data_IF_332055377930
#
_entry.id   IF_332055377930
#
_cell.length_a   1.000
_cell.length_b   1.000
_cell.length_c   1.000
_cell.angle_alpha   90.00
_cell.angle_beta   90.00
_cell.angle_gamma   90.00
#
_symmetry.space_group_name_H-M   'P 1'
#
loop_
_entity.id
_entity.type
_entity.pdbx_description
1 polymer ?
#
# COMPACT_ATOMS: atom_id res chain seq x y z
N UNK A 1 -17.94 2.55 2.89
CA UNK A 1 -17.02 2.68 2.72
C UNK A 1 -15.78 2.16 3.26
N UNK A 2 -14.66 1.34 2.65
CA UNK A 2 -13.79 0.79 3.21
C UNK A 2 -12.77 1.20 3.76
N UNK A 3 -12.82 1.68 5.25
CA UNK A 3 -11.97 2.38 5.59
C UNK A 3 -10.84 2.26 6.27
N UNK A 4 -10.36 0.91 5.85
CA UNK A 4 -9.03 -0.38 5.92
C UNK A 4 -8.77 -0.74 4.77
N UNK A 5 -7.58 -0.42 4.52
CA UNK A 5 -7.42 -1.03 3.02
C UNK A 5 -5.64 -1.95 3.69
N UNK A 6 -5.46 -3.05 3.15
CA UNK A 6 -4.09 -3.77 3.04
C UNK A 6 -3.63 -3.84 1.94
N UNK A 7 -2.48 -3.89 1.33
CA UNK A 7 -2.00 -3.67 -0.23
C UNK A 7 -0.64 -4.61 0.31
N UNK A 8 -0.43 -5.80 -0.23
CA UNK A 8 0.22 -6.86 -0.27
C UNK A 8 1.28 -7.16 -2.03
N UNK A 9 2.24 -7.38 -1.82
CA UNK A 9 2.80 -8.15 -2.78
C UNK A 9 4.37 -7.59 -2.82
N UNK A 10 4.85 -7.56 -3.94
CA UNK A 10 6.53 -6.89 -4.31
C UNK A 10 6.98 -6.08 -5.40
N UNK A 11 5.49 -5.73 -6.22
CA UNK A 11 5.53 -4.46 -6.73
C UNK A 11 5.37 -3.22 -6.30
N UNK A 12 6.61 -2.67 -5.85
CA UNK A 12 6.88 -1.61 -4.85
C UNK A 12 6.00 -0.45 -5.67
N UNK A 13 6.55 -0.25 -6.79
CA UNK A 13 6.24 1.40 -7.72
C UNK A 13 4.47 1.02 -7.71
N UNK A 14 4.28 -0.52 -8.41
CA UNK A 14 2.94 -0.08 -8.78
C UNK A 14 1.85 0.02 -7.23
N UNK A 15 1.90 -0.70 -6.34
CA UNK A 15 1.63 -0.59 -4.99
C UNK A 15 1.76 1.15 -4.65
N UNK A 16 2.86 1.59 -4.50
CA UNK A 16 3.10 2.76 -4.19
C UNK A 16 1.91 4.01 -5.03
N UNK A 17 1.61 3.84 -6.20
CA UNK A 17 0.80 4.26 -7.44
C UNK A 17 -0.30 4.44 -6.67
N UNK A 18 -1.06 3.00 -6.95
CA UNK A 18 -2.09 2.78 -6.13
C UNK A 18 -2.43 3.31 -4.95
N UNK A 19 -1.86 3.32 -4.06
CA UNK A 19 -2.22 3.95 -2.72
C UNK A 19 -1.62 5.47 -2.79
N UNK A 20 -0.97 6.08 -3.45
CA UNK A 20 -1.19 7.69 -4.24
C UNK A 20 -2.71 8.09 -4.38
N UNK A 21 -3.02 7.06 -5.48
CA UNK A 21 -4.51 7.55 -6.13
C UNK A 21 -5.44 7.56 -5.19
N UNK A 22 -4.96 6.34 -3.92
CA UNK A 22 -6.22 6.56 -3.17
C UNK A 22 -6.25 7.61 -2.30
N UNK A 23 -4.93 8.17 -1.71
CA UNK A 23 -4.99 9.27 -1.05
C UNK A 23 -5.22 10.30 -1.96
N UNK A 24 -4.77 10.54 -3.08
CA UNK A 24 -5.60 11.52 -3.82
C UNK A 24 -7.18 11.60 -3.84
N UNK A 25 -7.72 10.50 -3.63
CA UNK A 25 -9.17 10.78 -3.99
C UNK A 25 -9.69 10.46 -2.97
N UNK A 26 -9.16 10.19 -1.73
CA UNK A 26 -9.66 10.84 -0.47
C UNK A 26 -9.09 12.23 -0.22
N UNK A 27 -9.21 13.43 -0.84
CA UNK A 27 -8.64 14.16 -0.56
C UNK A 27 -8.20 15.03 1.01
N UNK A 28 -7.08 14.12 1.87
CA UNK A 28 -7.32 14.48 3.39
C UNK A 28 -6.96 15.71 3.77
N UNK A 29 -6.43 17.13 2.54
CA UNK A 29 -5.70 17.96 3.12
C UNK A 29 -4.54 17.66 3.54
N UNK A 30 -3.82 19.04 3.62
CA UNK A 30 -1.92 18.78 4.40
C UNK A 30 -2.19 18.35 5.60
N UNK A 31 -2.56 18.84 6.55
CA UNK A 31 -2.87 18.28 8.20
C UNK A 31 -3.50 17.01 8.46
N UNK A 32 -3.89 15.90 7.51
CA UNK A 32 -4.72 14.64 7.44
C UNK A 32 -4.02 13.59 6.98
N UNK A 33 -2.79 13.77 6.44
CA UNK A 33 -2.08 12.51 5.73
C UNK A 33 -0.93 12.33 6.94
N UNK A 34 -0.70 11.62 7.55
CA UNK A 34 0.54 10.99 8.21
C UNK A 34 0.85 9.52 7.79
N UNK A 35 1.96 9.34 7.96
CA UNK A 35 2.94 8.06 7.73
C UNK A 35 3.42 7.51 8.73
N UNK A 36 3.42 6.44 9.14
CA UNK A 36 4.14 5.87 10.30
C UNK A 36 4.64 4.48 9.86
N UNK A 37 5.79 4.37 10.03
CA UNK A 37 6.65 3.41 10.13
C UNK A 37 6.71 1.97 11.18
N UNK A 38 6.34 0.86 11.08
CA UNK A 38 6.35 0.28 12.25
C UNK A 38 7.34 -0.80 12.16
N UNK A 39 8.35 -0.67 12.03
CA UNK A 39 10.01 -0.46 12.13
C UNK A 39 10.26 0.16 13.44
N UNK A 40 9.91 1.50 13.58
CA UNK A 40 9.95 2.48 15.03
C UNK A 40 9.01 2.96 15.22
N UNK A 41 7.79 2.93 14.81
CA UNK A 41 6.40 3.59 15.46
C UNK A 41 6.01 2.48 16.30
N UNK A 42 4.83 2.96 17.26
CA UNK A 42 4.10 2.18 18.22
C UNK A 42 2.59 1.71 17.50
N UNK A 43 2.47 1.05 17.72
CA UNK A 43 0.52 0.80 16.94
C UNK A 43 0.28 1.76 17.96
N UNK A 44 0.19 2.08 19.07
CA UNK A 44 -0.54 3.12 20.06
C UNK A 44 -0.71 4.43 19.13
N UNK A 45 0.15 4.75 18.75
CA UNK A 45 0.42 5.88 18.02
C UNK A 45 -0.34 6.13 16.81
N UNK A 46 -0.26 5.44 16.10
CA UNK A 46 -1.05 5.27 14.91
C UNK A 46 -2.77 4.78 15.16
N UNK A 47 -2.72 4.13 16.17
CA UNK A 47 -4.32 4.29 16.77
C UNK A 47 -4.95 5.59 17.12
N UNK A 48 -4.17 5.88 17.92
CA UNK A 48 -4.55 7.08 18.61
C UNK A 48 -5.11 8.52 17.12
N UNK A 49 -3.76 8.40 16.17
CA UNK A 49 -4.35 8.91 15.38
C UNK A 49 -5.51 8.53 14.24
N UNK A 50 -5.21 7.98 14.12
CA UNK A 50 -6.89 7.18 13.21
C UNK A 50 -8.03 7.30 14.04
N UNK A 51 -7.98 7.25 15.28
CA UNK A 51 -8.89 8.17 16.18
C UNK A 51 -9.37 9.45 16.27
N UNK A 52 -8.65 10.18 16.01
CA UNK A 52 -8.43 11.58 16.19
C UNK A 52 -9.30 12.40 15.34
N UNK A 53 -10.03 13.21 15.25
CA UNK A 53 -11.19 14.00 14.48
C UNK A 53 -10.12 14.20 13.36
N UNK A 54 -10.38 14.61 12.00
CA UNK A 54 -9.23 15.10 10.88
C UNK A 54 -9.71 16.86 11.17
N UNK A 55 -8.49 17.15 10.91
CA UNK A 55 -8.45 19.28 11.14
C UNK A 55 -8.60 19.61 9.82
N UNK A 56 -10.03 20.60 9.93
CA UNK A 56 -10.49 21.03 8.81
C UNK A 56 -10.79 20.47 7.23
N UNK A 57 -10.67 19.22 7.55
CA UNK A 57 -11.13 18.40 6.70
C UNK A 57 -12.47 17.35 6.87
N UNK A 58 -13.12 16.24 6.20
CA UNK A 58 -13.87 15.59 6.20
C UNK A 58 -13.06 14.15 6.38
N UNK A 59 -11.94 14.15 5.51
CA UNK A 59 -11.71 12.55 5.94
C UNK A 59 -9.68 13.12 6.27
N UNK A 60 -9.59 12.25 7.09
CA UNK A 60 -7.88 11.61 7.38
C UNK A 60 -7.35 10.52 7.26
N UNK A 61 -5.90 10.37 6.22
CA UNK A 61 -5.53 9.00 6.04
C UNK A 61 -4.40 9.01 6.72
N UNK A 62 -4.40 7.59 7.38
CA UNK A 62 -3.06 7.32 8.08
C UNK A 62 -2.21 5.78 7.26
N UNK A 63 -1.15 6.71 6.95
CA UNK A 63 -0.42 4.72 6.66
C UNK A 63 0.65 4.20 7.47
N UNK A 64 0.46 2.68 7.58
CA UNK A 64 1.37 2.07 8.40
C UNK A 64 2.21 1.52 6.98
N UNK A 65 3.25 1.47 7.51
CA UNK A 65 4.29 1.12 6.44
C UNK A 65 5.53 0.11 7.49
N UNK A 66 5.51 -0.77 6.70
CA UNK A 66 7.09 -1.92 7.33
C UNK A 66 5.93 -2.72 8.44
N UNK A 67 4.71 -3.32 8.26
CA UNK A 67 3.63 -4.27 9.58
C UNK A 67 4.36 -5.32 9.68
N UNK A 68 5.65 -5.06 10.27
CA UNK A 68 6.72 -6.74 10.78
C UNK A 68 5.41 -7.34 11.62
N UNK A 69 4.77 -6.72 12.09
CA UNK A 69 3.92 -7.79 12.80
C UNK A 69 3.00 -8.63 12.02
N UNK A 70 2.55 -8.46 10.76
CA UNK A 70 1.98 -9.55 10.09
C UNK A 70 2.91 -10.69 9.75
N UNK A 71 4.48 -10.87 9.83
CA UNK A 71 4.94 -11.57 9.08
C UNK A 71 5.29 -12.46 10.40
N UNK A 72 6.07 -13.84 10.73
CA UNK A 72 5.87 -15.02 11.26
C UNK A 72 7.21 -14.63 12.70
N UNK A 73 8.10 -13.65 12.56
CA UNK A 73 8.76 -13.55 13.25
C UNK A 73 9.12 -12.29 14.45
N UNK A 74 7.80 -12.52 14.48
CA UNK A 74 7.48 -10.62 15.44
C UNK A 74 6.77 -10.73 16.93
N UNK A 75 7.08 -10.04 17.93
CA UNK A 75 6.74 -10.27 18.96
C UNK A 75 5.83 -8.90 19.32
N UNK A 76 5.75 -7.70 18.13
CA UNK A 76 5.18 -6.54 18.31
C UNK A 76 3.58 -7.18 18.31
N UNK A 77 3.09 -6.48 19.85
CA UNK A 77 1.49 -6.51 19.85
C UNK A 77 0.70 -5.53 18.76
N UNK A 78 -0.44 -6.54 18.15
CA UNK A 78 -1.32 -5.71 17.50
C UNK A 78 -2.84 -5.65 17.69
N UNK A 79 -2.95 -6.05 19.12
CA UNK A 79 -4.51 -6.33 19.98
C UNK A 79 -4.89 -5.12 19.85
N UNK A 80 -4.55 -3.82 20.20
CA UNK A 80 -5.16 -2.58 19.76
C UNK A 80 -5.81 -2.60 18.53
N UNK A 81 -5.21 -2.95 16.89
CA UNK A 81 -5.61 -2.99 15.97
C UNK A 81 -6.71 -4.11 15.41
N UNK A 82 -6.76 -5.40 16.07
CA UNK A 82 -7.52 -6.02 16.28
C UNK A 82 -8.96 -5.12 16.76
N UNK A 83 -9.05 -4.71 17.64
CA UNK A 83 -10.03 -3.98 18.57
C UNK A 83 -10.48 -2.64 17.40
N UNK A 84 -9.43 -2.06 16.56
CA UNK A 84 -9.99 -0.74 15.74
C UNK A 84 -10.83 -1.48 14.80
N UNK A 85 -9.93 -2.73 14.15
CA UNK A 85 -11.11 -3.62 12.89
C UNK A 85 -12.23 -3.69 13.27
N UNK A 86 -12.96 -4.05 14.60
CA UNK A 86 -13.87 -4.32 14.71
C UNK A 86 -15.06 -2.91 14.42
N UNK A 87 -14.43 -1.31 14.67
CA UNK A 87 -15.40 -0.47 14.40
C UNK A 87 -14.23 0.92 14.34
N UNK A 88 -14.03 0.70 12.81
CA UNK A 88 -12.78 1.89 12.48
C UNK A 88 -13.85 2.71 12.48
N UNK A 89 -12.50 3.94 12.86
CA UNK A 89 -13.24 5.65 12.41
C UNK A 89 -13.70 5.78 10.88
N UNK A 90 -15.08 6.07 10.79
CA UNK A 90 -15.92 6.77 9.41
C UNK A 90 -14.83 7.94 8.59
N UNK A 91 -14.28 8.62 10.10
CA UNK A 91 -13.44 9.89 9.19
C UNK A 91 -12.08 9.35 8.90
N UNK A 92 -11.68 8.50 8.80
CA UNK A 92 -10.16 7.80 8.83
C UNK A 92 -10.07 6.60 7.80
N UNK A 93 -9.28 7.34 6.70
CA UNK A 93 -8.46 5.80 5.74
C UNK A 93 -7.37 5.53 6.50
N UNK A 94 -7.46 4.61 7.28
CA UNK A 94 -6.14 3.30 7.31
C UNK A 94 -5.56 2.80 6.13
N UNK A 95 -4.67 2.76 6.33
CA UNK A 95 -4.02 2.21 4.55
C UNK A 95 -2.31 1.36 5.48
N UNK A 96 -2.88 0.03 4.88
CA UNK A 96 -1.41 -1.13 5.71
C UNK A 96 -1.17 -1.32 4.62
N UNK A 97 0.79 -0.80 4.30
CA UNK A 97 1.46 -0.86 3.09
C UNK A 97 2.55 -1.96 3.60
N UNK A 98 1.85 -3.51 3.39
CA UNK A 98 2.66 -4.88 3.35
C UNK A 98 3.50 -4.94 2.20
N UNK A 99 4.13 -4.18 1.34
CA UNK A 99 5.06 -4.12 0.08
C UNK A 99 6.37 -4.70 0.84
N UNK A 100 6.44 -6.09 0.26
CA UNK A 100 7.54 -6.82 0.39
C UNK A 100 7.80 -7.47 1.62
N UNK A 101 6.53 -7.41 2.92
CA UNK A 101 6.31 -8.07 3.79
C UNK A 101 5.99 -9.84 3.66
N UNK A 102 6.46 -11.04 3.86
CA UNK A 102 5.39 -11.82 3.99
C UNK A 102 5.02 -12.11 5.14
N UNK A 103 3.64 -12.43 4.25
CA UNK A 103 2.24 -12.81 5.42
C UNK A 103 2.76 -13.53 6.08
N UNK A 104 1.93 -14.12 7.59
CA UNK A 104 2.18 -15.26 7.80
C UNK A 104 0.42 -15.41 8.09
N UNK A 105 -0.16 -16.28 6.94
CA UNK A 105 -1.68 -16.47 7.19
C UNK A 105 -2.23 -17.44 8.31
N UNK A 106 -1.23 -18.15 9.10
CA UNK A 106 -1.93 -18.74 10.15
C UNK A 106 -2.79 -17.61 11.22
N UNK A 107 -1.92 -16.31 11.44
CA UNK A 107 -2.03 -15.42 12.16
C UNK A 107 -3.32 -14.71 12.42
N UNK A 108 -4.19 -14.82 13.31
CA UNK A 108 -5.46 -14.16 13.79
C UNK A 108 -5.53 -12.35 13.20
N UNK A 109 -4.68 -12.01 13.15
CA UNK A 109 -4.66 -10.65 12.66
C UNK A 109 -4.89 -10.42 11.23
N UNK A 110 -3.95 -11.62 10.19
CA UNK A 110 -4.07 -11.37 9.16
C UNK A 110 -5.64 -12.50 8.82
N UNK A 111 -5.37 -13.19 9.07
CA UNK A 111 -7.09 -13.43 9.10
C UNK A 111 -8.35 -12.51 9.36
N UNK A 112 -8.00 -11.68 10.59
CA UNK A 112 -9.09 -10.74 10.44
C UNK A 112 -9.06 -9.47 9.40
N UNK A 113 -7.77 -9.07 8.85
CA UNK A 113 -7.55 -8.44 7.98
C UNK A 113 -8.09 -8.41 6.29
N UNK A 114 -7.55 -9.61 5.94
CA UNK A 114 -8.48 -10.37 5.02
C UNK A 114 -9.94 -10.43 4.99
N UNK A 115 -10.30 -10.47 6.32
CA UNK A 115 -12.19 -10.44 6.01
C UNK A 115 -12.71 -9.05 6.17
N UNK A 116 -11.93 -7.88 6.89
CA UNK A 116 -12.51 -6.43 7.15
C UNK A 116 -11.65 -5.78 6.09
N UNK A 117 -10.48 -5.69 5.59
CA UNK A 117 -10.17 -4.61 4.63
C UNK A 117 -10.23 -4.67 3.49
N UNK A 118 -10.25 -3.70 2.43
CA UNK A 118 -9.92 -4.16 1.16
C UNK A 118 -8.57 -4.33 0.73
N UNK A 119 -8.96 -5.93 0.54
CA UNK A 119 -7.47 -6.35 -0.05
C UNK A 119 -7.00 -5.99 -1.25
N UNK A 120 -5.86 -5.51 -1.52
CA UNK A 120 -4.99 -5.41 -2.96
C UNK A 120 -3.78 -6.55 -2.94
N UNK A 121 -3.84 -7.13 -3.76
CA UNK A 121 -2.73 -7.52 -3.94
C UNK A 121 -2.18 -7.61 -5.41
N UNK A 122 -0.82 -7.56 -5.17
CA UNK A 122 0.12 -7.42 -6.48
C UNK A 122 1.34 -7.53 -6.29
N UNK A 123 1.41 -8.66 -7.36
CA UNK A 123 2.63 -9.99 -7.72
C UNK A 123 3.70 -9.26 -8.80
N UNK A 124 4.87 -9.46 -8.37
CA UNK A 124 5.80 -8.98 -9.65
C UNK A 124 5.20 -9.31 -11.03
N UNK A 125 5.55 -8.70 -11.93
CA UNK A 125 4.72 -8.36 -13.10
C UNK A 125 5.53 -9.86 -14.30
N UNK A 126 5.08 -10.36 -14.27
CA UNK A 126 5.84 -11.36 -15.80
C UNK A 126 6.28 -10.26 -16.90
N UNK A 127 7.36 -11.35 -17.64
CA UNK A 127 7.98 -10.33 -18.63
C UNK A 127 7.16 -9.81 -20.11
N UNK A 128 5.88 -10.34 -19.88
CA UNK A 128 4.76 -10.26 -21.07
C UNK A 128 3.87 -8.84 -20.66
N UNK A 129 3.72 -8.56 -19.06
CA UNK A 129 2.66 -8.08 -18.47
C UNK A 129 4.05 -6.50 -18.28
N UNK A 130 4.95 -7.01 -18.26
CA UNK A 130 6.00 -5.92 -18.08
C UNK A 130 6.52 -5.01 -19.36
N UNK A 131 6.45 -5.67 -20.20
CA UNK A 131 6.47 -4.77 -21.66
C UNK A 131 5.16 -4.55 -22.26
N UNK A 132 3.77 -4.67 -21.44
CA UNK A 132 2.61 -4.72 -21.89
C UNK A 132 2.48 -2.92 -21.20
N UNK A 133 3.28 -2.95 -19.88
CA UNK A 133 3.23 -1.67 -18.91
C UNK A 133 4.31 -0.56 -19.47
N UNK A 134 5.35 -0.97 -20.06
CA UNK A 134 6.19 -0.14 -20.66
C UNK A 134 5.66 0.44 -21.77
N UNK A 135 5.08 -0.23 -22.90
CA UNK A 135 4.08 0.50 -24.09
C UNK A 135 2.93 1.33 -23.21
N UNK A 136 2.31 1.20 -22.19
CA UNK A 136 1.37 2.02 -22.00
C UNK A 136 2.33 3.48 -21.09
N UNK A 137 3.12 3.32 -20.54
CA UNK A 137 3.99 4.30 -19.93
C UNK A 137 4.48 5.52 -21.05
N UNK A 138 4.98 4.45 -22.30
CA UNK A 138 5.26 5.43 -23.89
C UNK A 138 4.00 5.97 -23.98
N UNK A 139 2.63 4.74 -24.45
CA UNK A 139 1.80 5.93 -24.69
C UNK A 139 0.92 7.06 -23.86
N UNK A 140 1.30 7.15 -22.61
CA UNK A 140 0.91 8.56 -21.33
C UNK A 140 1.69 9.65 -21.84
N UNK A 141 2.95 9.42 -22.43
CA UNK A 141 4.02 10.65 -22.80
C UNK A 141 3.94 11.36 -24.10
N UNK A 142 2.63 10.00 -24.83
CA UNK A 142 2.24 10.66 -26.37
C UNK A 142 3.20 10.11 -26.92
N UNK A 143 4.28 9.21 -26.56
CA UNK A 143 5.10 8.42 -27.52
C UNK A 143 4.57 7.15 -28.18
N UNK A 144 5.41 6.78 -28.98
CA UNK A 144 4.94 5.07 -29.78
C UNK A 144 6.50 4.76 -29.34
N UNK A 145 6.45 3.34 -28.81
CA UNK A 145 7.58 2.67 -28.94
C UNK A 145 7.92 1.26 -29.76
N UNK A 146 8.73 1.11 -30.44
CA UNK A 146 8.56 0.08 -31.12
C UNK A 146 9.18 -1.09 -30.53
N UNK A 147 8.50 -2.40 -31.32
CA UNK A 147 9.15 -3.77 -30.45
C UNK A 147 10.34 -4.01 -29.87
N UNK A 148 11.05 -3.92 -30.65
CA UNK A 148 12.69 -3.89 -30.72
C UNK A 148 13.33 -2.92 -29.67
N UNK A 149 12.79 -2.28 -29.28
CA UNK A 149 13.03 -1.09 -28.34
C UNK A 149 12.22 -1.73 -27.02
N UNK A 150 11.22 -2.19 -27.10
CA UNK A 150 11.03 -2.42 -25.79
C UNK A 150 11.65 -3.71 -25.29
N UNK A 151 11.95 -4.67 -26.12
CA UNK A 151 12.98 -6.13 -26.16
C UNK A 151 14.50 -5.31 -25.46
N UNK A 152 14.66 -4.31 -25.82
CA UNK A 152 15.99 -4.17 -25.76
C UNK A 152 16.20 -3.36 -24.22
N UNK A 153 15.26 -2.06 -24.38
CA UNK A 153 15.10 -1.73 -22.60
C UNK A 153 14.62 -2.69 -21.88
N UNK A 154 13.69 -3.35 -21.80
CA UNK A 154 13.53 -4.86 -21.21
C UNK A 154 14.76 -5.11 -20.33
N UNK A 155 15.64 -5.92 -21.06
CA UNK A 155 17.25 -6.42 -20.50
C UNK A 155 17.75 -5.54 -20.13
N UNK A 156 17.65 -4.26 -20.70
CA UNK A 156 18.19 -3.01 -20.03
C UNK A 156 18.16 -3.06 -18.30
N UNK A 157 16.78 -3.14 -17.67
CA UNK A 157 15.99 -2.58 -16.76
C UNK A 157 16.01 -4.25 -15.34
N UNK A 158 16.19 -5.02 -16.76
CA UNK A 158 16.00 -6.54 -15.71
C UNK A 158 15.23 -6.48 -14.70
N UNK A 159 13.77 -6.20 -15.59
CA UNK A 159 12.27 -6.62 -14.72
C UNK A 159 12.08 -5.38 -13.34
N UNK A 160 12.93 -4.97 -13.58
CA UNK A 160 12.97 -3.55 -12.59
C UNK A 160 11.97 -2.23 -12.91
N UNK A 161 11.04 -2.15 -12.60
CA UNK A 161 9.85 -0.86 -12.51
C UNK A 161 10.85 0.11 -12.13
N UNK A 162 11.25 1.00 -11.21
CA UNK A 162 11.84 1.45 -10.42
C UNK A 162 13.10 2.26 -11.54
N UNK A 163 13.61 1.39 -12.49
CA UNK A 163 14.37 1.39 -13.42
C UNK A 163 14.01 1.97 -14.62
N UNK A 164 12.73 1.68 -14.66
CA UNK A 164 12.28 2.06 -15.58
C UNK A 164 11.43 2.99 -16.14
N UNK A 165 11.13 3.56 -15.02
CA UNK A 165 10.56 5.17 -14.59
C UNK A 165 11.21 6.26 -14.78
#
# INVERSE_FOLDING_TARGET
MDNVRLYIGNEELMIKNKIDNVIAQASPGAFNLTTYDMEVDSMTAVLNDCMTVPFLSDTKVVIMRHPIFLSKDTSVSYQGLMDYLDNPSDFCLLIIDATGIELDESKDIVIKLRKKAQVTEQSTLSDVEMKGWLKRQFGVLGLEIEENAVELFFEYVHNDLIKAK
#
